data_IF_933624503042
#
_entry.id   IF_933624503042
#
_cell.length_a   1.000
_cell.length_b   1.000
_cell.length_c   1.000
_cell.angle_alpha   90.00
_cell.angle_beta   90.00
_cell.angle_gamma   90.00
#
_symmetry.space_group_name_H-M   'P 1'
#
loop_
_entity.id
_entity.type
_entity.pdbx_description
1 polymer ?
#
# COMPACT_ATOMS: atom_id res chain seq x y z
N UNK A 1 17.91 -16.44 -1.61
CA UNK A 1 17.07 -16.97 -2.63
C UNK A 1 16.34 -18.11 -1.61
N UNK A 2 15.23 -18.49 -1.68
CA UNK A 2 14.60 -19.64 -1.14
C UNK A 2 14.47 -20.65 -2.06
N UNK A 3 15.33 -21.38 -1.60
CA UNK A 3 15.41 -22.65 -2.60
C UNK A 3 14.33 -23.63 -2.01
N UNK A 4 13.02 -23.75 -2.78
CA UNK A 4 12.38 -25.27 -2.02
C UNK A 4 12.39 -26.36 -3.57
N UNK A 5 12.47 -27.25 -3.01
CA UNK A 5 12.13 -28.85 -3.88
C UNK A 5 11.33 -29.04 -4.35
N UNK A 6 11.09 -29.27 -5.48
CA UNK A 6 9.82 -29.88 -6.05
C UNK A 6 9.15 -31.00 -5.42
N UNK A 7 9.79 -32.11 -4.65
CA UNK A 7 9.95 -33.02 -4.47
C UNK A 7 9.11 -33.10 -3.40
N UNK A 8 9.06 -32.11 -2.42
CA UNK A 8 8.55 -31.78 -1.22
C UNK A 8 6.82 -31.93 -0.58
N UNK A 9 6.59 -32.67 -0.27
CA UNK A 9 5.46 -32.65 -0.65
C UNK A 9 4.72 -30.69 0.44
N UNK A 10 4.87 -30.05 -0.12
CA UNK A 10 4.81 -28.71 0.55
C UNK A 10 3.32 -28.68 0.71
N UNK A 11 3.02 -27.98 1.99
CA UNK A 11 0.83 -27.61 2.11
C UNK A 11 0.78 -26.17 1.58
N UNK A 12 -0.46 -25.97 0.90
CA UNK A 12 -0.46 -24.78 0.02
C UNK A 12 -1.59 -24.00 1.30
N UNK A 13 -1.97 -22.92 0.51
CA UNK A 13 -2.74 -21.94 1.28
C UNK A 13 -3.69 -22.01 1.86
N UNK A 14 -4.94 -23.24 1.34
CA UNK A 14 -5.95 -24.18 2.05
C UNK A 14 -5.11 -25.00 3.25
N UNK A 15 -4.28 -25.54 3.49
CA UNK A 15 -3.82 -26.22 4.50
C UNK A 15 -3.10 -25.52 5.45
N UNK A 16 -2.72 -24.39 5.31
CA UNK A 16 -2.19 -23.57 6.87
C UNK A 16 -3.18 -22.66 6.90
N UNK A 17 -2.97 -21.96 8.60
CA UNK A 17 -3.75 -21.06 9.05
C UNK A 17 -3.56 -19.96 8.13
N UNK A 18 -5.03 -19.33 8.36
CA UNK A 18 -5.04 -18.15 7.89
C UNK A 18 -5.78 -17.03 8.85
N UNK A 19 -5.38 -16.94 10.28
CA UNK A 19 -5.53 -16.13 11.30
C UNK A 19 -4.72 -16.17 12.26
N UNK A 20 -4.30 -15.34 13.11
CA UNK A 20 -3.97 -15.29 14.21
C UNK A 20 -3.68 -15.36 15.59
N UNK A 21 -5.05 -15.43 15.33
CA UNK A 21 -6.25 -15.52 16.52
C UNK A 21 -5.71 -14.21 17.70
N UNK A 22 -5.06 -13.54 17.50
CA UNK A 22 -4.20 -12.21 18.12
C UNK A 22 -5.38 -11.12 18.34
N UNK A 23 -6.53 -10.48 18.76
CA UNK A 23 -6.97 -9.36 19.15
C UNK A 23 -6.48 -8.17 19.77
N UNK A 24 -5.99 -7.77 19.15
CA UNK A 24 -5.21 -6.25 19.48
C UNK A 24 -4.81 -4.78 18.44
N UNK A 25 -5.46 -5.04 17.19
CA UNK A 25 -5.37 -4.07 16.36
C UNK A 25 -5.45 -3.16 16.54
N UNK A 26 -4.69 -1.78 16.90
CA UNK A 26 -5.38 -0.71 17.22
C UNK A 26 -5.64 -0.06 15.73
N UNK A 27 -6.96 1.05 15.93
CA UNK A 27 -7.73 1.23 14.50
C UNK A 27 -6.42 1.98 13.13
N UNK A 28 -5.23 2.73 13.76
CA UNK A 28 -4.18 3.32 12.88
C UNK A 28 -3.54 1.81 12.15
N UNK A 29 -3.10 0.59 12.32
CA UNK A 29 -2.77 -0.57 12.16
C UNK A 29 -3.55 -0.83 10.76
N UNK A 30 -5.33 -0.71 11.02
CA UNK A 30 -6.11 -0.69 10.01
C UNK A 30 -6.42 0.51 9.06
N UNK A 31 -6.37 1.43 9.58
CA UNK A 31 -6.63 2.62 8.47
C UNK A 31 -5.11 3.28 7.48
N UNK A 32 -4.34 2.82 8.22
CA UNK A 32 -3.11 3.57 7.55
C UNK A 32 -2.65 2.52 6.14
N UNK A 33 -2.95 1.13 6.24
CA UNK A 33 -3.02 0.07 5.56
C UNK A 33 -3.91 0.35 4.12
N UNK A 34 -4.77 0.49 4.78
CA UNK A 34 -6.27 0.55 4.08
C UNK A 34 -6.24 1.47 3.14
N UNK A 35 -5.49 3.12 3.79
CA UNK A 35 -5.71 4.37 2.67
C UNK A 35 -4.36 3.89 1.65
N UNK A 36 -3.44 3.38 2.25
CA UNK A 36 -2.30 3.46 0.98
C UNK A 36 -2.53 1.93 -0.14
N UNK A 37 -3.49 0.70 0.68
CA UNK A 37 -4.09 -0.08 -0.66
C UNK A 37 -5.14 0.58 -1.31
N UNK A 38 -6.06 0.89 -0.94
CA UNK A 38 -7.12 1.85 -1.89
C UNK A 38 -6.15 2.52 -2.74
N UNK A 39 -5.84 3.58 -2.60
CA UNK A 39 -4.70 4.56 -3.19
C UNK A 39 -3.91 4.08 -4.56
N UNK A 40 -3.00 2.67 -4.16
CA UNK A 40 -2.70 2.05 -4.93
C UNK A 40 -3.78 1.22 -6.22
N UNK A 41 -4.49 0.88 -5.61
CA UNK A 41 -5.64 0.49 -6.08
C UNK A 41 -6.40 1.09 -7.78
N UNK A 42 -6.39 2.94 -6.90
CA UNK A 42 -6.93 3.86 -7.85
C UNK A 42 -5.57 4.02 -8.87
N UNK A 43 -4.22 4.59 -8.44
CA UNK A 43 -3.25 4.70 -9.14
C UNK A 43 -2.95 3.33 -10.12
N UNK A 44 -2.94 2.37 -9.95
CA UNK A 44 -2.41 1.05 -10.40
C UNK A 44 -3.80 0.48 -11.36
N UNK A 45 -4.82 1.43 -11.42
CA UNK A 45 -6.48 0.34 -11.63
C UNK A 45 -6.32 -0.50 -13.15
N UNK A 46 -5.10 -0.33 -13.91
CA UNK A 46 -5.16 -1.07 -14.72
C UNK A 46 -3.90 -2.00 -15.25
N UNK A 47 -3.41 -2.02 -13.70
CA UNK A 47 -2.18 -2.78 -13.38
C UNK A 47 -2.65 -4.04 -12.53
N UNK A 48 -1.97 -5.24 -13.28
CA UNK A 48 -2.59 -6.29 -12.40
C UNK A 48 -1.55 -7.18 -11.92
N UNK A 49 -0.27 -7.07 -12.11
CA UNK A 49 0.90 -7.51 -11.56
C UNK A 49 1.45 -7.50 -9.91
N UNK A 50 0.42 -7.20 -9.05
CA UNK A 50 1.14 -6.78 -7.82
C UNK A 50 -0.36 -7.20 -7.13
N UNK A 51 0.43 -6.96 -5.97
CA UNK A 51 -0.46 -7.28 -4.00
C UNK A 51 -0.37 -6.89 -3.36
N UNK A 52 -1.00 -5.97 -2.46
CA UNK A 52 -0.66 -5.69 -1.24
C UNK A 52 -1.69 -6.38 -0.28
N UNK A 53 -1.01 -6.68 0.77
CA UNK A 53 -1.73 -7.77 1.45
C UNK A 53 -1.66 -6.73 2.95
N UNK A 54 -2.69 -6.94 3.69
CA UNK A 54 -2.73 -6.12 5.03
C UNK A 54 -3.25 -7.04 6.35
N UNK A 55 -2.84 -7.28 7.26
CA UNK A 55 -2.72 -7.99 8.17
C UNK A 55 -2.78 -9.58 7.83
N UNK A 56 -2.01 -9.99 6.75
CA UNK A 56 -1.83 -11.41 6.39
C UNK A 56 -0.64 -12.03 6.71
N UNK A 57 -0.69 -13.18 6.94
CA UNK A 57 0.76 -14.44 7.35
C UNK A 57 1.40 -14.19 6.04
N UNK A 58 2.46 -14.47 6.01
CA UNK A 58 3.56 -14.98 4.81
C UNK A 58 3.98 -16.01 5.37
N UNK A 59 3.92 -16.87 4.70
CA UNK A 59 4.60 -18.22 4.79
C UNK A 59 5.84 -18.29 3.78
N UNK A 60 7.11 -18.46 4.92
CA UNK A 60 8.75 -18.19 4.13
C UNK A 60 8.94 -19.48 4.19
N UNK A 61 8.53 -20.33 5.44
CA UNK A 61 8.78 -21.83 5.07
C UNK A 61 8.01 -22.68 5.99
N UNK A 62 7.95 -24.01 5.59
CA UNK A 62 6.95 -24.96 5.85
C UNK A 62 7.04 -24.95 7.40
N UNK A 63 7.84 -25.17 7.50
CA UNK A 63 8.00 -25.35 9.37
C UNK A 63 8.19 -24.71 10.29
N UNK A 64 8.05 -23.51 9.88
CA UNK A 64 8.06 -22.22 10.49
C UNK A 64 6.26 -21.41 11.01
N UNK A 65 6.02 -20.59 11.78
CA UNK A 65 5.10 -20.00 11.71
C UNK A 65 5.17 -18.59 11.07
N UNK A 66 3.78 -18.52 10.15
CA UNK A 66 3.55 -17.09 9.34
C UNK A 66 4.25 -15.95 10.08
N UNK A 67 4.68 -15.68 9.99
CA UNK A 67 4.87 -13.86 10.13
C UNK A 67 3.69 -12.89 9.03
N UNK A 68 3.26 -11.78 10.23
CA UNK A 68 1.80 -11.10 9.74
C UNK A 68 2.25 -9.79 10.12
N UNK A 69 2.67 -9.10 9.02
CA UNK A 69 2.79 -7.54 8.60
C UNK A 69 1.18 -6.81 8.81
N UNK A 70 1.73 -6.00 9.18
CA UNK A 70 0.40 -4.79 9.17
C UNK A 70 0.26 -4.49 7.49
N UNK A 71 1.39 -4.36 7.00
CA UNK A 71 1.04 -4.32 5.56
C UNK A 71 2.21 -4.71 4.78
N UNK A 72 2.24 -5.39 3.48
CA UNK A 72 3.04 -5.70 2.35
C UNK A 72 2.51 -5.61 1.24
N UNK A 73 3.83 -5.25 0.02
CA UNK A 73 3.52 -4.95 -1.21
C UNK A 73 4.30 -5.78 -2.02
N UNK A 74 3.53 -6.87 -2.82
CA UNK A 74 4.45 -7.44 -3.55
C UNK A 74 4.24 -7.04 -5.31
N UNK A 75 5.67 -7.26 -6.24
CA UNK A 75 5.35 -6.85 -7.54
C UNK A 75 5.63 -8.12 -8.32
N UNK A 76 5.13 -8.47 -9.59
CA UNK A 76 5.03 -9.60 -10.51
C UNK A 76 4.09 -10.56 -10.15
N UNK A 77 3.13 -10.39 -9.06
CA UNK A 77 2.21 -11.41 -8.77
C UNK A 77 1.13 -11.09 -9.54
N UNK A 78 0.23 -11.87 -9.23
CA UNK A 78 -0.86 -11.70 -9.96
C UNK A 78 -2.02 -11.16 -8.85
N UNK A 79 -2.80 -9.84 -9.33
CA UNK A 79 -3.06 -8.68 -8.35
C UNK A 79 -4.77 -9.90 -7.45
N UNK A 80 -5.28 -9.94 -8.84
CA UNK A 80 -6.61 -10.99 -8.12
C UNK A 80 -6.23 -12.89 -9.22
N UNK A 81 -6.13 -13.75 -7.87
CA UNK A 81 -6.01 -15.22 -8.47
C UNK A 81 -7.30 -15.94 -9.23
N UNK A 82 -8.61 -15.71 -8.24
CA UNK A 82 -10.07 -16.02 -8.72
C UNK A 82 -10.79 -15.60 -7.60
N UNK A 83 -12.06 -15.93 -7.52
CA UNK A 83 -12.94 -15.13 -6.52
C UNK A 83 -13.03 -15.04 -5.06
N UNK A 84 -11.95 -16.65 -4.67
CA UNK A 84 -11.75 -16.79 -3.48
C UNK A 84 -10.65 -16.04 -2.44
N UNK A 85 -9.95 -15.44 -3.26
CA UNK A 85 -8.96 -14.29 -3.30
C UNK A 85 -7.87 -15.58 -2.56
N UNK A 86 -7.14 -14.40 -2.04
CA UNK A 86 -5.61 -15.31 -1.05
C UNK A 86 -5.85 -15.19 0.28
N UNK A 87 -5.91 -16.37 0.65
CA UNK A 87 -6.03 -16.64 2.13
C UNK A 87 -4.63 -16.39 3.28
N UNK A 88 -3.39 -17.04 2.82
CA UNK A 88 -2.52 -16.41 2.96
C UNK A 88 -1.34 -16.09 1.71
N UNK A 89 -0.21 -15.46 2.19
CA UNK A 89 1.25 -14.81 1.17
C UNK A 89 1.94 -16.26 1.51
N UNK A 90 1.87 -17.35 0.61
CA UNK A 90 2.59 -18.67 0.46
C UNK A 90 4.22 -18.42 -0.72
N UNK A 91 5.03 -18.24 0.29
CA UNK A 91 6.18 -17.94 -0.94
C UNK A 91 6.93 -19.03 -1.55
N UNK A 92 6.55 -20.56 -1.79
CA UNK A 92 6.47 -21.75 -2.65
C UNK A 92 5.93 -21.36 -3.44
N UNK A 93 4.49 -21.06 -3.24
CA UNK A 93 3.26 -20.68 -4.41
C UNK A 93 3.65 -19.36 -4.81
N UNK A 94 3.68 -18.50 -4.55
CA UNK A 94 4.09 -17.08 -5.05
C UNK A 94 5.40 -16.79 -5.79
N UNK A 95 6.39 -17.75 -5.22
CA UNK A 95 8.13 -17.52 -5.54
C UNK A 95 8.35 -16.07 -5.83
N UNK A 96 7.67 -15.47 -4.79
CA UNK A 96 8.37 -13.73 -4.81
C UNK A 96 8.18 -13.39 -3.51
N UNK A 97 9.15 -12.97 -3.24
CA UNK A 97 9.40 -12.06 -1.84
C UNK A 97 8.86 -11.00 -2.20
N UNK A 98 7.94 -10.26 -0.63
CA UNK A 98 7.50 -9.04 -0.67
C UNK A 98 8.38 -7.95 -0.92
N UNK A 99 8.26 -7.22 -2.29
CA UNK A 99 9.47 -5.93 -2.15
C UNK A 99 9.36 -4.83 -0.89
N UNK A 100 8.16 -4.59 -0.56
CA UNK A 100 7.89 -3.42 0.97
C UNK A 100 7.27 -4.29 1.84
N UNK A 101 7.37 -3.73 3.33
CA UNK A 101 6.59 -4.55 4.06
C UNK A 101 6.32 -3.02 4.94
N UNK A 102 5.93 -3.38 5.77
CA UNK A 102 5.21 -1.66 6.79
C UNK A 102 4.82 -1.88 8.15
N UNK A 103 5.34 -1.82 8.82
CA UNK A 103 4.93 -1.73 10.33
C UNK A 103 4.08 -0.41 11.32
N UNK A 104 3.38 -0.75 11.53
CA UNK A 104 2.92 0.43 12.48
C UNK A 104 2.84 0.23 13.34
N UNK A 105 3.09 1.53 14.45
CA UNK A 105 3.68 1.58 15.72
C UNK A 105 2.83 2.56 16.26
N UNK A 106 1.75 2.17 17.70
CA UNK A 106 1.30 2.67 18.26
C UNK A 106 1.66 2.52 19.74
N UNK A 107 2.25 1.82 20.48
CA UNK A 107 3.37 1.25 21.44
C UNK A 107 4.38 0.55 21.62
N UNK A 108 4.64 0.91 23.12
CA UNK A 108 6.33 0.50 22.68
C UNK A 108 6.30 -1.28 23.16
N UNK A 109 6.53 -2.22 21.74
CA UNK A 109 7.05 -3.56 21.79
C UNK A 109 8.54 -3.71 21.45
N UNK A 110 9.11 -3.08 22.17
CA UNK A 110 10.64 -3.33 21.88
C UNK A 110 11.89 -4.30 21.32
N UNK A 111 10.94 -5.41 21.81
CA UNK A 111 11.49 -6.97 21.13
C UNK A 111 11.11 -7.38 19.81
N UNK A 112 9.81 -7.49 19.61
CA UNK A 112 8.89 -7.64 18.95
C UNK A 112 9.43 -7.22 17.28
N UNK A 113 9.78 -5.66 17.71
CA UNK A 113 10.30 -5.10 16.32
C UNK A 113 11.43 -5.56 15.58
N UNK A 114 12.64 -6.00 16.44
CA UNK A 114 14.62 -6.29 16.31
C UNK A 114 13.65 -7.40 16.10
N UNK A 115 13.11 -8.91 16.29
CA UNK A 115 12.97 -9.95 15.78
C UNK A 115 12.25 -9.62 14.60
N UNK A 116 11.37 -9.34 14.02
CA UNK A 116 9.76 -8.92 13.05
C UNK A 116 11.91 -8.69 12.02
N UNK A 117 11.98 -7.47 12.42
CA UNK A 117 13.18 -7.29 11.02
C UNK A 117 14.37 -7.50 10.62
N UNK A 118 15.28 -8.21 11.72
CA UNK A 118 15.83 -9.56 11.30
C UNK A 118 15.39 -10.55 10.38
N UNK A 119 14.08 -10.75 10.66
CA UNK A 119 13.20 -11.83 9.84
C UNK A 119 13.20 -11.74 8.56
N UNK A 120 12.73 -9.90 7.77
CA UNK A 120 12.34 -9.78 6.84
C UNK A 120 13.72 -9.27 6.02
N UNK A 121 14.92 -9.08 6.94
CA UNK A 121 16.10 -8.98 6.32
C UNK A 121 16.64 -10.54 5.89
N UNK A 122 16.37 -10.69 7.02
CA UNK A 122 16.58 -12.17 6.46
C UNK A 122 16.08 -13.46 5.12
N UNK A 123 14.54 -13.05 4.83
CA UNK A 123 13.65 -13.15 3.50
C UNK A 123 13.73 -12.32 2.65
N UNK A 124 14.82 -11.35 2.84
CA UNK A 124 15.37 -10.53 1.87
C UNK A 124 14.27 -9.59 1.37
N UNK A 125 13.43 -9.11 2.23
CA UNK A 125 12.75 -8.11 1.50
C UNK A 125 13.44 -6.99 1.09
N UNK A 126 13.35 -6.22 0.53
CA UNK A 126 13.65 -5.20 0.14
C UNK A 126 13.69 -3.89 0.47
N UNK A 127 12.89 -3.98 1.04
CA UNK A 127 12.30 -2.40 1.88
C UNK A 127 11.06 -2.08 2.63
N UNK A 128 11.80 -1.94 3.75
CA UNK A 128 10.99 -2.28 5.35
C UNK A 128 11.17 -0.91 6.15
N UNK A 129 9.41 -0.44 6.29
CA UNK A 129 8.88 1.02 6.88
C UNK A 129 8.42 0.49 8.34
N UNK A 130 8.72 1.33 9.16
CA UNK A 130 8.22 1.42 10.05
C UNK A 130 7.08 2.79 10.49
N UNK A 131 6.06 3.22 10.82
CA UNK A 131 5.35 3.93 10.94
C UNK A 131 5.07 4.50 12.32
N UNK A 132 5.35 5.04 13.14
CA UNK A 132 5.51 5.37 14.38
C UNK A 132 5.00 6.85 14.64
N UNK A 133 3.44 7.53 14.37
CA UNK A 133 2.80 8.65 14.33
C UNK A 133 3.18 9.60 15.61
N UNK A 134 3.27 8.87 16.46
CA UNK A 134 3.53 9.16 18.31
C UNK A 134 4.89 9.84 18.16
N UNK A 135 6.05 9.45 17.28
CA UNK A 135 7.55 10.23 17.55
C UNK A 135 7.24 11.77 17.51
N UNK A 136 7.96 11.97 18.53
CA UNK A 136 8.69 13.99 18.54
C UNK A 136 9.65 14.18 18.31
N UNK A 137 10.53 13.11 18.52
CA UNK A 137 12.29 13.84 18.30
C UNK A 137 13.00 12.95 17.03
N UNK A 138 11.82 12.35 16.69
CA UNK A 138 12.58 11.37 15.10
C UNK A 138 11.51 11.51 14.08
N UNK A 139 11.65 11.13 13.07
CA UNK A 139 11.03 11.17 11.93
C UNK A 139 9.74 10.00 12.17
N UNK A 140 8.73 10.22 11.82
CA UNK A 140 6.98 9.28 11.72
C UNK A 140 7.01 7.90 11.08
N UNK A 141 8.36 7.88 9.96
CA UNK A 141 8.31 6.99 9.50
C UNK A 141 9.99 6.79 9.07
N UNK A 142 10.36 5.73 9.28
CA UNK A 142 11.79 4.73 9.07
C UNK A 142 11.48 3.87 7.88
N UNK A 143 12.52 4.16 7.27
CA UNK A 143 12.23 3.56 5.77
C UNK A 143 13.63 3.16 6.02
N UNK A 144 13.82 1.55 5.62
CA UNK A 144 15.22 0.82 4.87
C UNK A 144 15.28 0.33 3.76
N UNK A 145 16.16 -0.03 3.43
CA UNK A 145 16.22 -0.32 1.89
C UNK A 145 17.53 -1.86 2.53
N UNK A 146 17.35 -3.29 2.28
CA UNK A 146 18.26 -3.95 2.30
C UNK A 146 19.54 -3.98 0.88
N UNK A 147 20.86 -3.88 1.75
CA UNK A 147 21.76 -3.53 0.84
C UNK A 147 22.78 -4.18 1.37
N UNK A 148 23.47 -5.30 0.55
CA UNK A 148 24.39 -6.48 0.70
C UNK A 148 24.04 -7.33 1.71
N UNK A 149 22.52 -7.20 1.81
CA UNK A 149 22.16 -8.62 2.94
C UNK A 149 21.62 -7.76 4.57
N UNK A 150 22.33 -6.28 4.54
CA UNK A 150 21.79 -5.50 5.84
C UNK A 150 21.07 -4.49 5.57
N UNK A 151 19.97 -3.58 6.44
CA UNK A 151 18.93 -2.91 6.04
C UNK A 151 19.61 -1.39 6.15
N UNK A 152 19.82 -0.53 5.47
CA UNK A 152 20.15 0.83 5.63
C UNK A 152 19.03 1.68 5.44
N UNK A 153 19.27 3.08 6.54
CA UNK A 153 18.19 3.63 6.73
C UNK A 153 18.41 4.86 5.56
N UNK A 154 17.21 4.90 4.78
CA UNK A 154 17.04 5.97 3.76
C UNK A 154 16.36 6.88 4.59
N UNK A 155 17.13 8.25 4.56
CA UNK A 155 16.69 9.54 5.03
C UNK A 155 15.99 10.27 4.13
N UNK A 156 14.88 10.85 4.67
CA UNK A 156 14.15 12.15 3.24
C UNK A 156 12.11 11.60 3.80
N UNK A 157 11.64 12.67 3.49
CA UNK A 157 10.15 12.20 3.61
C UNK A 157 9.81 13.56 2.21
N UNK A 158 9.04 12.51 0.82
CA UNK A 158 8.84 11.12 0.73
C UNK A 158 10.07 10.84 0.55
N UNK A 159 10.48 9.63 0.67
CA UNK A 159 11.69 8.65 -0.06
C UNK A 159 11.40 8.13 -1.03
N UNK A 160 11.75 8.30 -2.13
CA UNK A 160 11.09 7.11 -3.82
C UNK A 160 12.01 5.52 -3.76
N UNK A 161 11.40 4.70 -4.35
CA UNK A 161 11.37 3.41 -4.26
C UNK A 161 11.16 3.47 -5.83
N UNK A 162 12.79 3.14 -6.30
CA UNK A 162 13.13 2.83 -7.60
C UNK A 162 12.18 1.76 -7.96
N UNK A 163 12.84 0.25 -6.97
CA UNK A 163 11.97 -0.58 -7.61
C UNK A 163 10.91 -0.62 -7.52
N UNK A 164 9.99 -0.13 -7.06
CA UNK A 164 8.47 -0.20 -6.96
C UNK A 164 7.87 0.87 -7.50
N UNK A 165 8.93 1.93 -8.33
CA UNK A 165 8.43 3.22 -9.15
C UNK A 165 8.03 4.18 -8.46
N UNK A 166 7.68 4.45 -6.72
CA UNK A 166 6.80 5.30 -6.15
C UNK A 166 7.39 5.51 -5.21
N UNK A 167 7.29 6.51 -4.61
CA UNK A 167 7.29 7.35 -3.32
C UNK A 167 6.79 6.71 -2.40
N UNK A 168 7.13 6.83 -0.78
CA UNK A 168 6.50 6.41 -0.04
C UNK A 168 6.64 7.81 1.13
N UNK A 169 6.40 8.28 1.97
CA UNK A 169 6.34 9.34 2.83
C UNK A 169 4.53 9.55 3.74
N UNK A 170 4.85 10.54 4.57
CA UNK A 170 3.77 11.10 5.60
C UNK A 170 3.47 12.25 4.68
N UNK A 171 2.33 13.05 4.64
CA UNK A 171 1.70 14.44 4.74
C UNK A 171 0.67 14.63 5.90
N UNK A 172 0.33 15.52 6.00
CA UNK A 172 -0.70 15.85 7.35
C UNK A 172 -1.96 16.81 6.18
N UNK A 173 -2.97 15.84 6.13
CA UNK A 173 -4.15 16.02 5.80
C UNK A 173 -5.56 15.38 6.56
N UNK A 174 -6.58 14.61 5.70
CA UNK A 174 -7.60 14.89 6.51
C UNK A 174 -7.85 13.05 5.56
N UNK A 175 -8.57 12.07 6.02
CA UNK A 175 -8.88 10.82 5.46
C UNK A 175 -10.09 10.34 6.49
N UNK A 176 -11.01 10.21 5.74
CA UNK A 176 -12.28 9.73 6.78
C UNK A 176 -12.80 10.54 8.26
N UNK A 177 -12.48 11.60 7.46
CA UNK A 177 -13.18 13.07 8.21
C UNK A 177 -11.91 13.00 9.72
N UNK A 178 -10.59 12.20 9.74
CA UNK A 178 -9.84 12.40 10.68
C UNK A 178 -8.73 13.16 10.34
N UNK A 179 -8.17 14.27 10.90
CA UNK A 179 -7.22 15.24 11.27
C UNK A 179 -6.10 14.91 11.68
N UNK A 180 -5.15 14.59 10.61
CA UNK A 180 -3.57 13.82 11.22
C UNK A 180 -2.59 13.80 9.98
N UNK A 181 -1.32 13.28 10.34
CA UNK A 181 -0.26 12.61 9.96
C UNK A 181 -0.45 11.27 9.17
N UNK A 182 -0.65 11.17 7.97
CA UNK A 182 -0.80 9.53 7.38
C UNK A 182 -0.07 9.89 6.06
N UNK A 183 0.11 7.95 6.14
CA UNK A 183 1.14 7.87 5.15
C UNK A 183 0.34 8.06 3.91
N UNK A 184 1.15 8.31 2.49
CA UNK A 184 0.57 8.55 1.08
C UNK A 184 1.84 7.50 0.20
N UNK A 185 1.58 7.38 -0.83
CA UNK A 185 2.40 7.00 -2.62
C UNK A 185 2.54 8.88 -2.76
N UNK A 186 4.37 8.94 -3.63
CA UNK A 186 4.13 10.28 -4.07
C UNK A 186 4.79 9.67 -5.82
N UNK A 187 4.62 10.41 -6.33
CA UNK A 187 5.47 10.46 -7.70
C UNK A 187 7.20 11.18 -7.24
N UNK A 188 7.70 10.61 -8.93
CA UNK A 188 9.33 10.94 -8.66
C UNK A 188 9.74 12.17 -8.75
N UNK A 189 9.21 12.80 -8.69
CA UNK A 189 9.14 14.51 -8.13
C UNK A 189 8.34 15.14 -6.86
N UNK A 190 8.14 14.18 -6.31
CA UNK A 190 7.30 13.94 -4.16
C UNK A 190 6.37 14.58 -4.24
N UNK A 191 5.70 14.97 -5.44
CA UNK A 191 3.77 15.11 -5.29
C UNK A 191 3.15 14.06 -4.99
N UNK A 192 2.18 14.13 -3.88
CA UNK A 192 1.81 13.26 -3.43
C UNK A 192 0.29 12.96 -4.36
N UNK A 193 0.25 11.41 -4.32
CA UNK A 193 -1.07 11.02 -4.63
C UNK A 193 -2.56 10.95 -4.16
N UNK A 194 -3.68 11.58 -4.56
CA UNK A 194 -5.05 11.76 -4.06
C UNK A 194 -5.25 10.59 -3.30
N UNK A 195 -5.73 10.55 -1.96
CA UNK A 195 -6.80 9.39 -1.80
C UNK A 195 -8.32 9.27 -2.41
N UNK A 196 -8.78 8.36 -2.38
CA UNK A 196 -9.61 8.13 -3.24
C UNK A 196 -10.93 9.24 -2.99
N UNK A 197 -11.22 9.25 -1.65
CA UNK A 197 -12.13 10.71 -1.48
C UNK A 197 -11.70 11.80 -1.95
N UNK A 198 -10.51 12.20 -1.78
CA UNK A 198 -10.01 13.46 -2.08
C UNK A 198 -10.24 13.27 -4.23
N UNK A 199 -9.89 12.19 -5.03
CA UNK A 199 -9.92 11.84 -6.32
C UNK A 199 -11.43 12.00 -6.61
N UNK A 200 -12.70 11.46 -5.93
CA UNK A 200 -13.85 11.67 -5.84
C UNK A 200 -13.96 13.20 -5.92
N UNK A 201 -13.61 13.79 -5.01
CA UNK A 201 -14.16 14.93 -4.79
C UNK A 201 -13.57 16.04 -5.86
N UNK A 202 -12.61 15.91 -6.85
CA UNK A 202 -11.82 16.71 -7.80
C UNK A 202 -12.57 16.36 -9.08
N UNK A 203 -12.82 15.13 -8.78
CA UNK A 203 -14.00 14.67 -10.25
C UNK A 203 -15.19 15.31 -9.98
N UNK A 204 -15.81 15.17 -8.99
CA UNK A 204 -17.25 16.17 -8.45
C UNK A 204 -16.94 17.58 -9.17
N UNK A 205 -15.75 18.35 -8.57
CA UNK A 205 -15.66 19.74 -8.78
C UNK A 205 -15.72 20.26 -10.18
N UNK A 206 -14.80 19.09 -11.18
CA UNK A 206 -14.44 18.97 -12.64
C UNK A 206 -15.80 18.98 -12.90
N UNK A 207 -16.50 17.82 -13.01
CA UNK A 207 -17.90 17.68 -13.08
C UNK A 207 -19.03 19.00 -13.21
N UNK A 208 -18.85 19.54 -12.32
CA UNK A 208 -19.61 20.57 -11.87
C UNK A 208 -19.34 21.85 -12.68
N UNK A 209 -18.02 22.18 -13.00
CA UNK A 209 -17.16 23.75 -13.20
C UNK A 209 -17.75 23.12 -15.15
N UNK A 210 -17.41 21.80 -15.74
CA UNK A 210 -18.04 21.36 -16.95
C UNK A 210 -19.28 21.66 -17.35
N UNK A 211 -19.94 21.55 -16.41
CA UNK A 211 -22.10 21.29 -16.47
C UNK A 211 -22.06 23.07 -16.27
N UNK A 212 -21.39 23.88 -15.64
CA UNK A 212 -22.00 25.77 -16.05
C UNK A 212 -20.93 26.29 -17.01
N UNK A 213 -19.96 25.59 -17.60
CA UNK A 213 -19.16 26.15 -18.54
C UNK A 213 -20.47 25.69 -19.73
N UNK A 214 -20.62 24.54 -20.12
CA UNK A 214 -21.45 24.10 -20.82
C UNK A 214 -23.01 25.14 -21.09
N UNK A 215 -23.62 25.29 -19.91
CA UNK A 215 -24.86 25.60 -19.58
C UNK A 215 -24.70 27.10 -19.80
N UNK A 216 -23.54 27.81 -19.86
CA UNK A 216 -23.42 29.49 -20.24
C UNK A 216 -22.69 29.06 -21.40
N UNK A 217 -22.15 28.24 -22.44
CA UNK A 217 -21.76 28.70 -23.71
C UNK A 217 -22.95 28.22 -24.69
N UNK A 218 -24.24 27.24 -24.05
CA UNK A 218 -25.56 26.98 -24.63
C UNK A 218 -26.29 27.78 -24.31
N UNK A 219 -26.26 29.32 -23.81
CA UNK A 219 -27.01 30.37 -23.23
C UNK A 219 -26.53 30.98 -23.84
N UNK A 220 -25.15 31.43 -24.43
CA UNK A 220 -24.52 31.99 -25.32
C UNK A 220 -24.92 31.94 -26.80
N UNK A 221 -24.90 30.47 -27.00
CA UNK A 221 -25.53 30.52 -28.67
C UNK A 221 -26.84 30.93 -28.60
N UNK A 222 -27.81 30.45 -27.79
CA UNK A 222 -29.31 30.76 -27.72
C UNK A 222 -29.21 32.17 -28.02
N UNK A 223 -28.71 33.21 -27.41
CA UNK A 223 -28.48 34.72 -27.51
C UNK A 223 -27.99 34.59 -28.98
N UNK A 224 -27.16 33.80 -29.61
CA UNK A 224 -26.84 34.25 -31.02
C UNK A 224 -27.88 33.44 -31.93
N UNK A 225 -28.76 33.15 -31.28
CA UNK A 225 -30.02 32.01 -32.41
C UNK A 225 -29.42 31.22 -32.99
N UNK A 226 -27.94 30.22 -32.55
CA UNK A 226 -27.65 29.08 -32.90
C UNK A 226 -28.21 28.05 -31.59
N UNK A 227 -28.71 27.07 -32.34
CA UNK A 227 -29.80 25.79 -31.34
C UNK A 227 -28.48 25.24 -30.87
N UNK A 228 -28.04 24.91 -29.63
CA UNK A 228 -27.11 24.27 -29.14
C UNK A 228 -26.53 22.47 -29.81
N UNK A 229 -28.21 22.27 -29.71
CA UNK A 229 -28.68 21.12 -29.59
C UNK A 229 -28.49 20.60 -30.75
N UNK A 230 -28.31 21.20 -32.30
CA UNK A 230 -28.45 20.97 -33.66
C UNK A 230 -26.78 20.62 -33.88
N UNK A 231 -25.60 20.59 -32.82
CA UNK A 231 -24.16 20.04 -33.22
C UNK A 231 -23.97 19.04 -32.53
N UNK A 232 -24.33 17.73 -32.93
CA UNK A 232 -24.38 16.42 -32.61
C UNK A 232 -23.76 15.38 -33.96
#
# INVERSE_FOLDING_TARGET
>A
MFHYNPLDCLPSAEDLPDSDDTPVDNELQDLVPTLLKASLALLWAERWDWYFGIDMGIYYAPDADAIVPDAFLSLGVQRVIDEDLRLSYVLWEEKKVPVFVLEVVSHKRRGEYSFKKQLYQNMGVLYYGIYNPLRKRKSALELYKLVGGAYQLLPGNPVWLPEVGLGIGYYRGTYQGIQRQWLAWFDEEGKRFPTPEEAIQLERQIAQQQRELAQKLAAKLRELGIEPDSVG
#
